data_IF_344537847769
#
_entry.id   IF_344537847769
#
_cell.length_a   1.000
_cell.length_b   1.000
_cell.length_c   1.000
_cell.angle_alpha   90.00
_cell.angle_beta   90.00
_cell.angle_gamma   90.00
#
_symmetry.space_group_name_H-M   'P 1'
#
loop_
_entity.id
_entity.type
_entity.pdbx_description
1 polymer ?
#
# COMPACT_ATOMS: atom_id res chain seq x y z
N UNK A 1 -9.92 -10.23 -19.78
CA UNK A 1 -8.69 -9.56 -18.58
C UNK A 1 -8.00 -9.37 -18.87
N UNK A 2 -6.56 -9.77 -19.77
CA UNK A 2 -5.50 -9.30 -20.64
C UNK A 2 -5.93 -7.72 -21.13
N UNK A 3 -6.81 -7.48 -21.94
CA UNK A 3 -6.87 -6.16 -22.18
C UNK A 3 -7.60 -5.00 -21.28
N UNK A 4 -8.27 -5.64 -20.25
CA UNK A 4 -8.49 -4.85 -19.15
C UNK A 4 -7.62 -4.04 -18.49
N UNK A 5 -6.35 -5.30 -17.85
CA UNK A 5 -5.51 -4.78 -17.18
C UNK A 5 -4.48 -3.98 -18.10
N UNK A 6 -4.18 -3.72 -19.67
CA UNK A 6 -3.45 -3.01 -20.10
C UNK A 6 -3.64 -1.83 -20.81
N UNK A 7 -5.47 -1.86 -21.09
CA UNK A 7 -5.77 -0.39 -20.69
C UNK A 7 -5.54 0.20 -19.59
N UNK A 8 -5.77 -0.46 -18.23
CA UNK A 8 -5.54 0.08 -16.98
C UNK A 8 -4.31 0.65 -17.23
N UNK A 9 -2.87 -0.20 -17.43
CA UNK A 9 -1.71 0.65 -17.30
C UNK A 9 -1.84 1.86 -18.16
N UNK A 10 -2.29 1.44 -19.63
CA UNK A 10 -1.81 2.84 -20.45
C UNK A 10 -2.84 3.48 -19.91
N UNK A 11 -3.94 3.78 -19.41
CA UNK A 11 -4.75 4.83 -18.54
C UNK A 11 -3.89 4.99 -17.35
N UNK A 12 -3.51 4.57 -16.49
CA UNK A 12 -2.73 4.81 -15.57
C UNK A 12 -1.74 5.98 -15.51
N UNK A 13 -0.78 4.97 -16.67
CA UNK A 13 0.81 5.87 -16.92
C UNK A 13 0.64 6.60 -17.94
N UNK A 14 0.63 6.73 -18.46
CA UNK A 14 0.34 7.28 -19.74
C UNK A 14 -0.86 8.74 -19.75
N UNK A 15 -2.07 7.94 -20.00
CA UNK A 15 -3.20 8.82 -20.57
C UNK A 15 -3.82 9.57 -19.87
N UNK A 16 -4.52 9.21 -18.69
CA UNK A 16 -4.29 9.98 -17.16
C UNK A 16 -3.28 11.27 -16.82
N UNK A 17 -2.29 10.68 -16.35
CA UNK A 17 -1.50 11.43 -15.86
C UNK A 17 -1.30 13.24 -17.14
N UNK A 18 -1.70 12.64 -18.58
CA UNK A 18 -1.73 13.59 -19.59
C UNK A 18 -2.78 14.23 -19.88
N UNK A 19 -3.95 13.89 -19.89
CA UNK A 19 -5.39 14.11 -19.03
C UNK A 19 -5.53 15.45 -18.07
N UNK A 20 -4.80 15.04 -16.98
CA UNK A 20 -4.54 15.37 -16.28
C UNK A 20 -3.78 16.71 -16.04
N UNK A 21 -2.70 16.50 -17.10
CA UNK A 21 -1.57 17.72 -17.04
C UNK A 21 -2.16 19.29 -16.93
N UNK A 22 -3.04 19.89 -17.82
CA UNK A 22 -3.74 20.66 -17.27
C UNK A 22 -4.92 21.45 -16.64
N UNK A 23 -5.36 20.26 -15.43
CA UNK A 23 -6.17 20.39 -15.21
C UNK A 23 -5.84 20.07 -13.34
N UNK A 24 -6.83 21.03 -12.89
CA UNK A 24 -6.88 21.13 -11.11
C UNK A 24 -6.63 19.77 -10.65
N UNK A 25 -6.41 19.07 -9.85
CA UNK A 25 -6.53 17.59 -9.17
C UNK A 25 -8.23 17.62 -8.18
N UNK A 26 -9.18 16.83 -8.66
CA UNK A 26 -9.89 16.64 -8.06
C UNK A 26 -10.27 16.56 -6.61
N UNK A 27 -11.44 16.87 -5.91
CA UNK A 27 -11.91 17.04 -4.59
C UNK A 27 -12.53 15.56 -4.79
N UNK A 28 -12.03 14.44 -4.67
CA UNK A 28 -12.98 13.31 -4.49
C UNK A 28 -13.11 12.97 -2.91
N UNK A 29 -12.84 13.83 -1.76
CA UNK A 29 -12.62 13.49 -0.26
C UNK A 29 -14.49 12.40 -0.50
N UNK A 30 -15.45 12.62 -0.54
CA UNK A 30 -16.57 11.80 -0.42
C UNK A 30 -16.49 10.69 -1.03
N UNK A 31 -16.56 10.22 -2.38
CA UNK A 31 -16.08 9.05 -2.81
C UNK A 31 -15.30 8.53 -2.31
N UNK A 32 -14.35 8.93 -1.84
CA UNK A 32 -12.90 8.20 -1.61
C UNK A 32 -13.72 7.03 -0.14
N UNK A 33 -14.06 8.42 0.40
CA UNK A 33 -14.42 7.60 1.77
C UNK A 33 -15.57 6.52 1.30
N UNK A 34 -16.68 6.59 1.04
CA UNK A 34 -17.63 5.89 0.51
C UNK A 34 -17.30 4.47 -0.07
N UNK A 35 -16.00 4.47 -1.21
CA UNK A 35 -15.23 3.39 -1.37
C UNK A 35 -14.64 2.68 -0.76
N UNK A 36 -13.64 3.36 0.19
CA UNK A 36 -13.12 2.46 1.19
C UNK A 36 -13.52 2.05 2.26
N UNK A 37 -14.87 2.36 2.65
CA UNK A 37 -15.95 1.83 3.69
C UNK A 37 -16.37 0.32 3.02
N UNK A 38 -17.15 0.41 1.30
CA UNK A 38 -17.69 -0.45 0.94
C UNK A 38 -16.25 -1.39 0.70
N UNK A 39 -15.18 -1.20 0.40
CA UNK A 39 -14.17 -2.17 0.48
C UNK A 39 -13.55 -2.62 2.20
N UNK A 40 -13.48 -2.07 2.81
CA UNK A 40 -13.89 -2.85 4.08
C UNK A 40 -15.21 -3.65 4.64
N UNK A 41 -16.42 -3.34 4.00
CA UNK A 41 -17.73 -4.36 4.05
C UNK A 41 -17.18 -5.29 3.13
N UNK A 42 -17.22 -5.15 2.08
CA UNK A 42 -16.71 -6.15 1.28
C UNK A 42 -15.51 -7.30 1.19
N UNK A 43 -14.35 -6.70 1.94
CA UNK A 43 -13.31 -7.38 2.44
C UNK A 43 -13.57 -8.51 3.65
N UNK A 44 -14.52 -7.54 4.46
CA UNK A 44 -15.07 -8.61 5.38
C UNK A 44 -15.96 -9.80 5.53
N UNK A 45 -16.96 -9.12 4.21
CA UNK A 45 -17.39 -10.03 3.92
C UNK A 45 -17.17 -11.50 3.30
N UNK A 46 -15.86 -11.11 2.13
CA UNK A 46 -14.94 -12.00 1.88
C UNK A 46 -14.18 -13.14 2.51
N UNK A 47 -13.50 -12.60 3.91
CA UNK A 47 -12.92 -13.24 4.57
C UNK A 47 -14.29 -14.19 5.72
N UNK A 48 -15.17 -14.01 6.06
CA UNK A 48 -16.31 -14.50 6.36
C UNK A 48 -16.59 -15.45 5.71
N UNK A 49 -16.76 -15.53 4.23
CA UNK A 49 -17.10 -16.54 3.51
C UNK A 49 -15.91 -17.30 3.06
N UNK A 50 -14.48 -16.94 3.04
CA UNK A 50 -13.54 -17.89 3.64
C UNK A 50 -13.58 -18.66 4.84
N UNK A 51 -13.74 -18.25 6.17
CA UNK A 51 -13.99 -19.04 6.99
C UNK A 51 -15.23 -19.97 6.98
N UNK A 52 -16.08 -19.71 6.30
CA UNK A 52 -17.71 -20.54 6.47
C UNK A 52 -17.28 -21.59 5.23
N UNK A 53 -16.66 -21.02 4.46
CA UNK A 53 -16.34 -21.89 3.14
C UNK A 53 -14.86 -23.32 3.71
N UNK A 54 -14.47 -23.36 4.64
CA UNK A 54 -13.75 -24.21 4.76
C UNK A 54 -12.82 -23.68 6.30
N UNK A 55 -12.06 -22.78 6.20
CA UNK A 55 -11.18 -22.34 7.33
C UNK A 55 -11.50 -22.44 8.50
N UNK A 56 -13.11 -22.01 8.75
CA UNK A 56 -13.17 -22.16 10.13
C UNK A 56 -14.03 -23.07 10.32
N UNK A 57 -14.13 -24.02 9.58
CA UNK A 57 -14.86 -25.03 9.47
C UNK A 57 -14.44 -26.74 9.52
N UNK A 58 -13.89 -27.02 8.54
CA UNK A 58 -13.40 -28.12 7.70
C UNK A 58 -11.87 -28.33 7.52
N UNK A 59 -11.16 -27.14 7.61
CA UNK A 59 -10.21 -27.23 6.88
C UNK A 59 -9.02 -27.65 8.27
N UNK A 60 -7.90 -28.25 8.07
CA UNK A 60 -7.01 -28.28 9.21
C UNK A 60 -5.71 -27.63 9.50
N UNK A 61 -5.39 -26.53 8.16
CA UNK A 61 -4.61 -25.20 8.46
C UNK A 61 -3.45 -26.46 7.86
N UNK A 62 -3.11 -27.26 6.83
CA UNK A 62 -1.93 -28.22 6.31
C UNK A 62 -2.47 -28.11 5.19
N UNK A 63 -2.49 -29.43 4.88
CA UNK A 63 -2.41 -29.89 3.33
C UNK A 63 -4.38 -30.18 2.95
N UNK A 64 -4.96 -29.33 3.18
CA UNK A 64 -6.21 -29.11 2.21
C UNK A 64 -6.13 -29.15 1.24
N UNK A 65 -7.17 -30.16 0.62
CA UNK A 65 -7.22 -30.70 -0.64
C UNK A 65 -8.45 -29.63 -1.50
N UNK A 66 -8.11 -29.52 -2.45
CA UNK A 66 -9.27 -29.05 -3.55
C UNK A 66 -10.64 -30.29 -3.36
N UNK A 67 -11.65 -29.23 -3.68
CA UNK A 67 -13.06 -30.46 -3.49
C UNK A 67 -13.68 -29.99 -4.67
N UNK A 68 -13.73 -31.40 -5.50
CA UNK A 68 -13.81 -30.86 -6.63
C UNK A 68 -15.66 -30.95 -7.13
N UNK A 69 -16.19 -31.41 -5.90
CA UNK A 69 -17.51 -31.91 -5.62
C UNK A 69 -18.47 -30.87 -5.56
N UNK A 70 -19.95 -30.88 -5.82
CA UNK A 70 -21.02 -29.96 -6.11
C UNK A 70 -21.75 -29.74 -4.73
N UNK A 71 -20.88 -30.04 -3.57
CA UNK A 71 -21.66 -29.93 -2.47
C UNK A 71 -22.01 -28.34 -2.03
N UNK A 72 -22.62 -28.02 -1.42
CA UNK A 72 -22.41 -26.55 -0.48
C UNK A 72 -21.42 -25.86 -0.33
N UNK A 73 -20.29 -26.19 0.51
CA UNK A 73 -19.17 -25.94 0.69
C UNK A 73 -18.28 -25.50 0.16
N UNK A 74 -18.14 -26.77 -1.03
CA UNK A 74 -16.95 -26.73 -1.85
C UNK A 74 -17.71 -25.45 -3.22
N UNK A 75 -18.97 -25.37 -3.42
CA UNK A 75 -19.95 -24.29 -4.06
C UNK A 75 -19.52 -22.79 -4.18
N UNK A 76 -19.69 -22.86 -2.18
CA UNK A 76 -19.73 -21.34 -1.43
C UNK A 76 -17.90 -21.12 -1.55
N UNK A 77 -16.57 -22.35 -1.28
CA UNK A 77 -15.52 -21.41 -1.06
C UNK A 77 -15.03 -21.21 -2.68
N UNK A 78 -15.45 -21.45 -3.91
CA UNK A 78 -15.38 -21.56 -5.19
C UNK A 78 -16.12 -19.90 -5.54
N UNK A 79 -17.76 -19.44 -4.88
CA UNK A 79 -17.88 -18.24 -5.02
C UNK A 79 -17.13 -17.32 -3.95
N UNK A 80 -16.62 -17.71 -2.83
CA UNK A 80 -15.72 -16.42 -2.20
C UNK A 80 -14.39 -16.37 -2.91
N UNK A 81 -13.95 -17.68 -4.00
CA UNK A 81 -12.74 -17.00 -4.68
C UNK A 81 -12.76 -16.11 -5.66
N UNK A 82 -14.11 -16.30 -6.39
CA UNK A 82 -14.44 -15.44 -7.28
C UNK A 82 -14.99 -14.18 -6.76
N UNK A 83 -15.49 -13.86 -6.02
CA UNK A 83 -15.68 -12.34 -4.88
C UNK A 83 -14.16 -12.21 -4.64
N UNK A 84 -13.02 -12.62 -4.50
CA UNK A 84 -11.89 -12.00 -4.03
C UNK A 84 -11.19 -11.75 -5.76
N UNK A 85 -11.66 -12.08 -6.53
CA UNK A 85 -11.16 -11.90 -7.57
C UNK A 85 -11.53 -10.39 -8.12
N UNK A 86 -13.01 -10.56 -8.12
CA UNK A 86 -13.68 -9.27 -8.53
C UNK A 86 -13.23 -8.31 -7.77
N UNK A 87 -12.96 -8.65 -6.48
CA UNK A 87 -12.25 -7.29 -6.05
C UNK A 87 -11.37 -6.93 -6.27
N UNK A 88 -10.27 -7.56 -6.48
CA UNK A 88 -8.92 -7.05 -7.27
C UNK A 88 -8.99 -6.24 -8.38
N UNK A 89 -10.30 -6.37 -9.23
CA UNK A 89 -10.57 -5.21 -10.45
C UNK A 89 -11.21 -4.14 -9.76
N UNK A 90 -12.07 -4.10 -8.65
CA UNK A 90 -12.46 -3.06 -7.91
C UNK A 90 -11.34 -2.08 -7.24
N UNK A 91 -10.12 -3.17 -6.43
CA UNK A 91 -9.09 -2.16 -6.05
C UNK A 91 -8.31 -1.51 -7.22
N UNK A 92 -8.59 -1.63 -8.93
CA UNK A 92 -8.27 -0.85 -9.81
C UNK A 92 -8.56 0.44 -9.64
N UNK A 93 -9.73 0.79 -9.11
CA UNK A 93 -10.30 2.27 -8.62
C UNK A 93 -9.21 2.85 -7.56
N UNK A 94 -8.52 2.69 -6.92
CA UNK A 94 -7.17 2.88 -5.77
C UNK A 94 -5.95 3.77 -6.76
N UNK A 95 -5.58 3.79 -7.87
CA UNK A 95 -4.98 3.79 -8.69
C UNK A 95 -5.80 5.08 -9.54
N UNK A 96 -6.83 5.11 -10.09
CA UNK A 96 -7.33 5.60 -10.88
C UNK A 96 -7.64 7.14 -9.64
N UNK A 97 -8.22 6.93 -8.15
CA UNK A 97 -7.79 8.31 -7.09
C UNK A 97 -6.54 8.58 -7.05
N UNK A 98 -5.40 7.74 -7.47
CA UNK A 98 -4.27 9.01 -7.17
C UNK A 98 -4.23 9.67 -8.45
N UNK A 99 -4.40 9.05 -9.67
CA UNK A 99 -4.51 10.03 -10.88
C UNK A 99 -4.90 10.96 -10.88
N UNK A 100 -6.17 10.96 -10.30
CA UNK A 100 -7.21 12.18 -10.16
C UNK A 100 -7.10 13.15 -9.56
N UNK A 101 -6.38 12.78 -8.43
CA UNK A 101 -5.95 14.01 -7.31
C UNK A 101 -4.28 13.99 -7.18
N UNK A 102 -3.84 14.01 -8.73
CA UNK A 102 -2.31 14.57 -9.18
C UNK A 102 -1.46 13.57 -7.90
N UNK A 103 -1.44 12.68 -7.45
CA UNK A 103 -0.97 11.80 -5.84
C UNK A 103 0.28 10.75 -6.71
N UNK A 104 1.11 11.46 -8.08
CA UNK A 104 2.00 10.87 -8.93
C UNK A 104 2.92 9.87 -7.94
N UNK A 105 3.41 10.72 -6.76
CA UNK A 105 3.97 9.88 -5.76
C UNK A 105 3.58 8.40 -5.10
N UNK A 106 2.74 8.21 -4.87
CA UNK A 106 1.67 6.87 -4.79
C UNK A 106 1.88 6.29 -5.30
N UNK A 107 1.78 6.55 -7.07
CA UNK A 107 1.55 5.30 -8.03
C UNK A 107 3.17 4.83 -8.09
N UNK A 108 3.25 4.11 -7.27
CA UNK A 108 4.62 3.64 -7.68
C UNK A 108 4.78 1.98 -8.00
N UNK A 109 6.03 1.44 -8.75
CA UNK A 109 5.89 0.33 -9.23
C UNK A 109 5.78 -1.09 -8.45
N UNK A 110 5.75 -1.12 -7.33
CA UNK A 110 5.31 -1.82 -6.47
C UNK A 110 3.48 -2.06 -6.44
N UNK A 111 3.11 -0.53 -6.60
CA UNK A 111 1.66 -0.55 -6.51
C UNK A 111 1.03 -1.23 -7.65
N UNK A 112 1.20 -0.77 -9.03
CA UNK A 112 1.15 -0.63 -10.42
C UNK A 112 1.58 -2.40 -10.36
N UNK A 113 2.39 -2.77 -10.57
CA UNK A 113 2.60 -4.18 -10.48
C UNK A 113 2.03 -5.11 -10.03
N UNK A 114 1.69 -5.10 -8.14
CA UNK A 114 0.92 -5.49 -7.34
C UNK A 114 -0.65 -5.87 -7.91
N UNK A 115 -1.47 -3.98 -8.20
CA UNK A 115 -2.49 -4.03 -9.05
C UNK A 115 -2.96 -4.74 -10.28
N UNK A 116 -1.86 -5.03 -11.34
CA UNK A 116 -1.85 -5.57 -12.34
C UNK A 116 -1.52 -6.75 -12.48
N UNK A 117 -1.01 -7.24 -11.55
CA UNK A 117 -0.37 -8.33 -11.53
C UNK A 117 -1.24 -9.72 -10.95
N UNK A 118 -1.95 -9.14 -9.69
CA UNK A 118 -2.80 -9.95 -8.85
C UNK A 118 -4.10 -10.20 -9.69
N UNK A 119 -4.51 -9.74 -10.47
CA UNK A 119 -6.01 -10.32 -10.97
C UNK A 119 -5.50 -11.09 -11.92
N UNK A 120 -4.18 -10.83 -12.58
CA UNK A 120 -3.91 -11.60 -14.07
C UNK A 120 -3.73 -13.18 -13.35
N UNK A 121 -2.84 -12.92 -12.22
CA UNK A 121 -2.35 -14.17 -11.68
C UNK A 121 -3.91 -15.33 -11.37
N UNK A 122 -4.45 -14.63 -10.17
CA UNK A 122 -5.89 -14.85 -9.89
C UNK A 122 -6.55 -15.71 -11.02
N UNK A 123 -6.62 -14.83 -12.06
CA UNK A 123 -7.38 -15.64 -13.52
C UNK A 123 -7.57 -17.13 -13.61
N UNK A 124 -5.89 -17.46 -14.13
CA UNK A 124 -5.55 -18.36 -13.88
C UNK A 124 -5.95 -19.82 -12.68
N UNK A 125 -5.66 -19.12 -11.84
CA UNK A 125 -5.94 -19.71 -10.20
C UNK A 125 -7.37 -19.95 -10.42
N UNK A 126 -8.65 -19.72 -10.49
CA UNK A 126 -9.74 -19.71 -10.54
C UNK A 126 -10.15 -20.48 -11.72
N UNK A 127 -9.35 -20.85 -12.74
CA UNK A 127 -10.31 -21.01 -14.51
C UNK A 127 -9.80 -22.45 -14.21
N UNK A 128 -8.09 -22.25 -13.90
CA UNK A 128 -7.59 -23.92 -14.35
C UNK A 128 -7.88 -24.98 -13.01
N UNK A 129 -8.37 -24.40 -11.96
CA UNK A 129 -8.51 -24.97 -10.90
C UNK A 129 -10.18 -24.23 -10.17
N UNK A 130 -10.77 -25.60 -9.34
CA UNK A 130 -11.57 -24.81 -8.72
C UNK A 130 -11.15 -24.15 -7.61
N UNK A 131 -10.45 -22.93 -7.32
CA UNK A 131 -9.39 -23.00 -6.00
C UNK A 131 -10.14 -22.44 -4.98
N UNK A 132 -9.92 -23.25 -4.09
CA UNK A 132 -10.01 -24.06 -2.50
C UNK A 132 -8.48 -24.55 -2.03
N UNK A 133 -8.79 -25.44 -1.21
CA UNK A 133 -7.99 -25.68 -0.31
C UNK A 133 -6.79 -25.30 0.21
N UNK A 134 -5.96 -25.59 0.49
CA UNK A 134 -4.28 -24.53 0.84
C UNK A 134 -4.32 -23.31 0.27
N UNK A 135 -4.38 -23.32 -1.27
CA UNK A 135 -4.26 -22.47 -1.98
C UNK A 135 -5.02 -21.07 -1.84
N UNK A 136 -5.82 -21.39 -1.15
CA UNK A 136 -7.10 -20.30 -1.05
C UNK A 136 -6.69 -19.26 0.18
N UNK A 137 -5.19 -19.61 1.33
CA UNK A 137 -5.11 -19.42 2.24
C UNK A 137 -5.01 -17.41 2.07
N UNK A 138 -3.79 -17.16 1.37
CA UNK A 138 -3.47 -16.30 1.10
C UNK A 138 -4.57 -15.27 0.85
N UNK A 139 -5.72 -15.98 0.16
CA UNK A 139 -6.78 -14.34 -0.27
C UNK A 139 -7.21 -14.24 0.77
N UNK A 140 -7.63 -15.05 1.87
CA UNK A 140 -8.47 -15.04 2.82
C UNK A 140 -7.75 -13.91 4.24
N UNK A 141 -6.11 -14.16 4.05
CA UNK A 141 -5.35 -13.48 4.94
C UNK A 141 -5.30 -11.75 4.71
N UNK A 142 -5.34 -12.25 3.00
CA UNK A 142 -5.18 -10.82 2.02
C UNK A 142 -6.33 -10.05 2.51
N UNK A 143 -7.39 -10.71 2.43
CA UNK A 143 -8.58 -9.73 2.61
C UNK A 143 -8.63 -9.35 3.95
N UNK A 144 -8.01 -10.19 5.25
CA UNK A 144 -8.35 -9.76 6.71
C UNK A 144 -7.11 -8.16 6.49
N UNK A 145 -6.14 -8.40 5.81
CA UNK A 145 -5.21 -7.20 5.88
C UNK A 145 -5.82 -5.92 5.12
N UNK A 146 -6.47 -6.19 4.07
CA UNK A 146 -7.43 -5.33 3.17
C UNK A 146 -8.36 -4.58 4.23
N UNK A 147 -9.27 -5.04 5.18
CA UNK A 147 -10.14 -4.72 6.13
C UNK A 147 -9.51 -4.00 6.51
N UNK A 148 -8.06 -3.97 7.54
CA UNK A 148 -7.67 -2.68 8.21
C UNK A 148 -6.50 -1.63 7.37
N UNK A 149 -6.35 -2.23 6.22
CA UNK A 149 -5.73 -0.78 5.09
C UNK A 149 -6.70 0.17 4.49
N UNK A 150 -7.94 -0.64 4.31
CA UNK A 150 -8.75 0.38 3.68
C UNK A 150 -9.42 1.03 4.74
N UNK A 151 -10.05 0.69 6.03
CA UNK A 151 -9.81 1.57 7.47
C UNK A 151 -9.43 2.37 7.52
N UNK A 152 -7.79 2.40 7.41
CA UNK A 152 -7.11 3.23 7.35
C UNK A 152 -6.58 4.39 6.61
N UNK A 153 -7.25 3.73 5.51
CA UNK A 153 -7.19 5.12 3.90
C UNK A 153 -8.81 5.71 4.07
N UNK A 154 -9.82 4.93 4.76
CA UNK A 154 -10.98 5.63 4.74
C UNK A 154 -11.21 6.56 5.88
N UNK A 155 -10.59 6.80 7.22
CA UNK A 155 -10.42 7.58 8.22
C UNK A 155 -9.34 9.08 7.51
N UNK A 156 -8.30 7.82 6.57
CA UNK A 156 -7.34 9.31 6.05
C UNK A 156 -7.90 10.28 5.14
N UNK A 157 -8.69 9.66 4.65
CA UNK A 157 -9.67 10.34 3.46
C UNK A 157 -10.71 11.42 4.22
N UNK A 158 -11.74 10.92 5.66
CA UNK A 158 -12.14 11.79 6.50
C UNK A 158 -11.82 12.99 6.69
N UNK A 159 -10.43 13.09 7.08
CA UNK A 159 -9.86 14.75 6.73
C UNK A 159 -9.71 14.93 8.15
N UNK A 160 -8.68 15.89 8.50
CA UNK A 160 -7.67 16.17 9.15
C UNK A 160 -7.68 16.28 10.65
N UNK A 161 -9.11 15.94 11.07
CA UNK A 161 -10.07 16.21 12.58
C UNK A 161 -9.00 14.34 12.57
N UNK A 162 -9.27 13.43 11.68
CA UNK A 162 -9.29 11.61 11.87
C UNK A 162 -7.59 11.62 11.64
N UNK A 163 -7.53 12.23 10.98
CA UNK A 163 -5.51 12.09 10.39
C UNK A 163 -4.66 12.20 11.93
N UNK A 164 -4.87 13.22 12.73
CA UNK A 164 -4.16 13.01 14.15
C UNK A 164 -4.09 12.11 14.52
N UNK A 165 -5.29 10.85 14.38
CA UNK A 165 -5.41 9.40 15.33
C UNK A 165 -4.69 8.46 14.73
N UNK A 166 -4.42 9.08 13.29
CA UNK A 166 -3.79 7.66 12.75
C UNK A 166 -1.27 7.38 12.52
N UNK A 167 -1.55 7.47 13.94
CA UNK A 167 -0.08 7.50 13.87
C UNK A 167 -0.12 5.80 14.00
N UNK A 168 -0.92 4.84 13.76
CA UNK A 168 -0.05 3.65 13.24
C UNK A 168 0.43 3.30 12.28
N UNK A 169 0.51 4.09 11.57
CA UNK A 169 0.60 3.92 10.12
C UNK A 169 1.86 2.90 9.86
N UNK A 170 2.70 3.03 10.68
CA UNK A 170 4.12 2.12 10.80
C UNK A 170 3.29 0.78 10.70
N UNK A 171 2.58 0.35 12.05
CA UNK A 171 2.18 -1.06 11.93
C UNK A 171 1.48 -1.46 11.07
N UNK A 172 0.52 -0.67 9.97
CA UNK A 172 0.09 -1.17 8.88
C UNK A 172 0.75 -1.87 8.13
N UNK A 173 2.08 -1.12 7.77
CA UNK A 173 2.99 -2.12 6.39
C UNK A 173 3.69 -2.71 7.03
N UNK A 174 3.93 -2.95 8.86
CA UNK A 174 4.21 -4.24 9.32
C UNK A 174 3.38 -5.29 9.21
N UNK A 175 2.08 -4.90 9.43
CA UNK A 175 1.12 -5.95 9.22
C UNK A 175 0.84 -6.76 7.67
N UNK A 176 1.37 -6.08 7.02
CA UNK A 176 1.74 -6.33 5.41
C UNK A 176 2.24 -7.18 4.75
N UNK A 177 3.70 -6.92 5.76
CA UNK A 177 5.11 -7.41 5.62
C UNK A 177 4.30 -9.07 6.26
N UNK A 178 4.12 -9.17 7.62
CA UNK A 178 3.64 -10.01 8.38
C UNK A 178 2.63 -11.13 7.38
N UNK A 179 1.94 -10.31 7.01
CA UNK A 179 1.10 -11.37 6.15
C UNK A 179 1.64 -12.28 5.08
N UNK A 180 2.87 -11.51 4.31
CA UNK A 180 3.70 -12.40 3.83
C UNK A 180 4.29 -13.66 4.39
N UNK A 181 4.97 -13.00 5.14
CA UNK A 181 5.73 -14.16 6.18
C UNK A 181 4.62 -15.41 6.19
N UNK A 182 3.47 -15.13 7.16
CA UNK A 182 2.47 -16.03 7.51
C UNK A 182 2.22 -17.05 6.42
N UNK A 183 2.00 -15.96 5.14
CA UNK A 183 1.10 -16.86 3.92
C UNK A 183 2.67 -18.10 3.38
N UNK A 184 3.48 -17.55 3.45
CA UNK A 184 4.88 -18.33 3.15
C UNK A 184 5.29 -19.01 4.16
N UNK A 185 5.32 -18.77 4.96
CA UNK A 185 5.40 -20.58 5.87
C UNK A 185 3.94 -21.75 5.99
N UNK A 186 2.95 -20.89 5.61
CA UNK A 186 1.97 -21.98 5.15
C UNK A 186 1.93 -22.40 4.20
N UNK A 187 2.46 -21.97 3.00
CA UNK A 187 2.24 -22.35 1.79
C UNK A 187 3.93 -23.30 2.18
N UNK A 188 4.74 -23.16 2.61
CA UNK A 188 6.09 -24.14 2.90
C UNK A 188 5.94 -25.43 3.56
N UNK A 189 4.81 -25.65 4.23
CA UNK A 189 4.46 -26.72 4.79
C UNK A 189 4.47 -27.53 3.95
N UNK A 190 3.43 -27.44 2.52
CA UNK A 190 3.74 -28.58 1.34
C UNK A 190 5.05 -29.26 1.40
N UNK A 191 6.41 -28.50 1.08
CA UNK A 191 7.63 -29.30 1.06
C UNK A 191 8.10 -29.82 2.19
N UNK A 192 7.52 -29.92 3.82
CA UNK A 192 7.64 -30.70 4.72
C UNK A 192 6.89 -31.82 5.01
N UNK A 193 5.54 -31.96 4.17
CA UNK A 193 5.11 -32.89 4.26
C UNK A 193 4.81 -34.29 3.24
N UNK A 194 5.49 -35.29 4.26
CA UNK A 194 5.62 -36.32 3.49
C UNK A 194 4.40 -37.06 2.52
N UNK A 195 3.84 -36.65 3.11
CA UNK A 195 1.59 -36.75 1.97
C UNK A 195 1.14 -36.06 2.19
N UNK A 196 1.15 -35.40 1.06
CA UNK A 196 -0.23 -34.25 0.50
C UNK A 196 -0.37 -34.08 -0.56
N UNK A 197 -0.91 -34.92 -1.52
CA UNK A 197 -1.69 -35.12 -2.60
C UNK A 197 -2.45 -33.79 -3.77
N UNK A 198 -1.71 -32.59 -2.86
CA UNK A 198 -2.43 -31.31 -3.79
C UNK A 198 -2.57 -31.52 -4.91
N UNK A 199 -3.79 -31.69 -5.64
CA UNK A 199 -4.09 -32.13 -6.92
C UNK A 199 -3.12 -30.94 -7.85
N UNK A 200 -2.65 -30.11 -7.96
CA UNK A 200 -2.13 -28.80 -8.99
C UNK A 200 -1.14 -28.10 -7.69
N UNK A 201 0.45 -28.51 -7.86
CA UNK A 201 1.61 -28.36 -7.08
C UNK A 201 1.84 -26.94 -7.33
N UNK A 202 1.83 -26.72 -8.92
CA UNK A 202 2.49 -25.83 -9.72
C UNK A 202 1.57 -24.56 -8.61
N UNK A 203 0.60 -24.42 -8.66
CA UNK A 203 -0.21 -22.76 -8.12
C UNK A 203 0.40 -22.72 -6.34
N UNK A 204 1.21 -23.94 -5.92
CA UNK A 204 1.66 -23.83 -4.34
C UNK A 204 3.16 -23.25 -4.84
N UNK A 205 3.90 -23.80 -5.73
CA UNK A 205 4.98 -22.80 -6.34
C UNK A 205 5.00 -21.90 -6.77
N UNK A 206 4.29 -21.42 -7.33
CA UNK A 206 3.43 -20.07 -8.18
C UNK A 206 3.50 -19.12 -6.58
N UNK A 207 2.41 -19.18 -5.71
CA UNK A 207 2.40 -18.96 -4.77
C UNK A 207 3.42 -18.47 -3.80
N UNK A 208 4.37 -19.27 -3.73
CA UNK A 208 5.40 -18.98 -3.15
C UNK A 208 6.49 -18.31 -3.58
N UNK A 209 6.75 -18.34 -4.69
CA UNK A 209 7.92 -17.69 -5.77
C UNK A 209 7.06 -16.05 -5.31
N UNK A 210 5.62 -16.28 -5.83
CA UNK A 210 5.27 -14.63 -5.34
C UNK A 210 5.20 -14.16 -4.31
N UNK A 211 5.25 -15.08 -3.13
CA UNK A 211 5.00 -14.41 -1.39
C UNK A 211 6.68 -14.05 -1.47
N UNK A 212 7.67 -14.53 -1.42
CA UNK A 212 8.92 -14.29 -1.41
C UNK A 212 9.43 -13.07 -2.73
N UNK A 213 9.19 -12.75 -3.99
CA UNK A 213 9.03 -11.40 -4.75
C UNK A 213 8.51 -10.34 -3.96
N UNK A 214 7.30 -10.92 -3.16
CA UNK A 214 6.51 -8.92 -2.74
C UNK A 214 6.89 -9.03 -1.27
N UNK A 215 7.59 -10.07 -0.48
CA UNK A 215 8.41 -9.93 0.69
C UNK A 215 9.43 -8.95 0.17
N UNK A 216 10.13 -9.46 -0.73
CA UNK A 216 11.26 -8.69 -1.05
C UNK A 216 10.91 -6.69 -1.37
N UNK A 217 9.84 -7.02 -2.25
CA UNK A 217 10.05 -5.57 -2.58
C UNK A 217 8.98 -4.56 -1.29
N UNK A 218 8.48 -5.12 -0.63
CA UNK A 218 7.76 -4.63 0.68
C UNK A 218 8.75 -3.97 1.61
N UNK A 219 9.77 -5.14 1.83
CA UNK A 219 11.21 -4.59 2.84
C UNK A 219 11.86 -3.93 2.20
N UNK A 220 11.95 -3.72 0.53
CA UNK A 220 12.59 -2.38 0.25
C UNK A 220 11.98 -1.22 0.33
N UNK A 221 10.76 -1.14 0.35
CA UNK A 221 9.64 0.17 0.81
C UNK A 221 9.85 0.24 1.94
N UNK A 222 10.06 -0.39 3.09
CA UNK A 222 10.32 -0.41 4.67
C UNK A 222 11.31 0.58 4.61
N UNK A 223 12.76 -0.25 4.21
CA UNK A 223 13.82 0.36 4.41
C UNK A 223 14.15 1.67 3.80
N UNK A 224 13.28 2.16 2.89
CA UNK A 224 13.44 3.19 1.85
C UNK A 224 12.55 4.33 2.66
N UNK A 225 11.18 3.91 3.12
CA UNK A 225 10.31 4.97 3.68
C UNK A 225 10.49 4.84 5.28
N UNK A 226 11.04 3.88 6.17
CA UNK A 226 11.12 4.31 7.49
C UNK A 226 12.75 4.08 8.11
N UNK A 227 13.70 3.33 7.41
CA UNK A 227 15.09 3.44 8.30
C UNK A 227 15.75 4.97 7.05
N UNK A 228 15.53 4.86 6.08
CA UNK A 228 16.04 6.20 5.11
C UNK A 228 15.16 7.28 5.53
N UNK A 229 13.78 7.06 5.57
CA UNK A 229 13.16 8.25 6.36
C UNK A 229 12.55 9.55 5.06
N UNK A 230 12.50 8.85 3.76
CA UNK A 230 11.97 9.06 2.81
C UNK A 230 10.75 9.63 2.61
N UNK A 231 10.07 8.99 3.52
CA UNK A 231 8.52 8.72 3.64
C UNK A 231 7.73 8.82 5.21
N UNK A 232 8.28 9.37 5.97
CA UNK A 232 7.79 9.74 7.01
C UNK A 232 6.96 10.83 6.96
N UNK A 233 5.79 10.35 7.88
CA UNK A 233 4.98 11.52 8.66
C UNK A 233 5.62 12.25 8.94
N UNK A 234 5.41 13.94 8.29
CA UNK A 234 5.72 15.16 8.47
C UNK A 234 5.33 15.34 10.10
N UNK A 235 6.59 15.11 11.06
CA UNK A 235 6.20 15.37 12.62
C UNK A 235 6.46 16.79 12.46
N UNK A 236 5.56 17.72 12.48
CA UNK A 236 5.47 18.74 12.83
C UNK A 236 6.08 19.20 14.56
N UNK A 237 7.50 18.84 14.22
CA UNK A 237 8.44 19.94 14.98
C UNK A 237 9.20 21.15 14.49
N UNK A 238 8.01 22.40 14.90
CA UNK A 238 8.70 23.42 15.06
C UNK A 238 9.97 23.67 15.47
N UNK A 239 10.81 23.44 14.75
CA UNK A 239 12.73 23.91 15.46
C UNK A 239 12.73 25.25 14.87
N UNK A 240 12.77 25.79 15.82
CA UNK A 240 12.91 26.92 15.17
C UNK A 240 14.74 27.22 14.78
N UNK A 241 14.42 27.84 13.28
CA UNK A 241 15.67 27.83 12.35
C UNK A 241 16.13 28.90 13.54
N UNK A 242 17.60 28.23 14.09
CA UNK A 242 18.70 28.99 14.44
C UNK A 242 19.74 29.21 13.45
N UNK A 243 19.95 30.48 13.25
CA UNK A 243 20.72 31.49 12.28
C UNK A 243 22.07 31.19 12.94
N UNK A 244 23.24 31.06 11.90
CA UNK A 244 24.55 31.02 11.59
C UNK A 244 25.52 30.23 12.73
N UNK A 245 26.02 28.99 12.05
CA UNK A 245 27.76 28.94 12.99
C UNK A 245 28.59 30.22 12.46
N UNK A 246 29.23 30.72 13.59
CA UNK A 246 30.76 31.34 13.44
C UNK A 246 31.60 30.65 14.45
N UNK A 247 32.97 29.88 14.26
CA UNK A 247 33.64 29.33 14.76
C UNK A 247 34.33 30.31 15.89
N UNK A 248 34.30 29.85 17.04
CA UNK A 248 35.32 30.43 18.20
C UNK A 248 36.37 31.73 17.80
N UNK A 249 36.12 32.35 19.14
CA UNK A 249 37.53 33.05 19.60
C UNK A 249 36.70 33.40 20.78
N UNK A 250 37.69 33.23 21.91
CA UNK A 250 37.59 33.68 23.67
C UNK A 250 36.86 35.05 23.73
N UNK A 251 36.04 34.42 24.81
CA UNK A 251 35.05 35.41 25.92
C UNK A 251 36.46 36.38 26.86
N UNK A 252 35.65 37.39 26.69
CA UNK A 252 35.58 38.83 27.87
C UNK A 252 34.43 39.29 28.34
N UNK A 253 33.55 39.24 29.64
CA UNK A 253 32.46 39.98 30.01
C UNK A 253 33.22 41.27 30.54
N UNK A 254 32.41 42.58 30.02
CA UNK A 254 31.93 43.71 30.70
C UNK A 254 30.79 44.20 30.99
N UNK A 255 29.94 45.03 31.78
CA UNK A 255 28.78 44.87 31.70
C UNK A 255 28.47 46.66 31.12
N UNK A 256 26.57 46.64 31.22
CA UNK A 256 25.76 47.59 31.83
C UNK A 256 26.20 49.06 30.96
N UNK A 257 25.98 49.76 30.05
CA UNK A 257 25.50 51.50 30.50
C UNK A 257 25.79 52.23 29.42
N UNK A 258 24.70 52.73 28.72
CA UNK A 258 24.26 54.36 28.52
C UNK A 258 24.46 54.26 26.90
N UNK A 259 23.77 55.18 26.31
CA UNK A 259 23.46 55.90 25.39
C UNK A 259 23.20 55.59 23.56
N UNK A 260 21.80 55.88 23.42
CA UNK A 260 21.49 55.98 21.78
C UNK A 260 22.20 57.28 21.69
N UNK A 261 22.70 57.26 20.75
CA UNK A 261 22.87 58.46 19.37
C UNK A 261 22.63 58.30 17.92
N UNK A 262 21.82 58.84 17.18
CA UNK A 262 21.63 58.86 15.35
C UNK A 262 22.75 58.86 14.78
N UNK A 263 23.02 57.78 14.12
CA UNK A 263 24.02 58.43 12.84
C UNK A 263 23.40 57.49 11.68
N UNK A 264 22.89 58.62 10.70
CA UNK A 264 22.45 58.21 9.52
C UNK A 264 23.27 57.79 8.79
N UNK A 265 23.75 56.32 7.82
CA UNK A 265 24.12 56.15 6.77
C UNK A 265 23.67 55.38 5.91
N UNK A 266 23.23 56.19 4.63
CA UNK A 266 22.70 56.39 2.97
C UNK A 266 23.94 55.72 2.11
N UNK A 267 23.94 54.01 1.88
CA UNK A 267 24.42 53.82 0.53
C UNK A 267 23.78 52.57 -0.19
N UNK A 268 22.98 53.36 -1.35
CA UNK A 268 22.46 53.24 -2.47
C UNK A 268 22.63 51.99 -2.82
N UNK A 269 21.65 51.19 -3.41
CA UNK A 269 21.76 50.11 -4.41
C UNK A 269 22.69 49.36 -4.88
N UNK A 270 22.52 48.08 -5.40
CA UNK A 270 23.20 46.97 -6.34
C UNK A 270 22.91 45.76 -6.47
N UNK A 271 22.28 45.98 -7.67
CA UNK A 271 21.93 44.53 -8.44
C UNK A 271 21.89 43.33 -8.18
N UNK A 272 20.38 42.79 -9.04
CA UNK A 272 20.37 41.15 -9.26
C UNK A 272 21.31 40.40 -10.25
N UNK A 273 21.62 39.33 -9.53
CA UNK A 273 22.19 38.32 -10.37
C UNK A 273 21.45 36.89 -10.40
N UNK A 274 20.89 37.06 -11.33
CA UNK A 274 20.25 35.04 -11.38
C UNK A 274 21.14 34.09 -11.78
N UNK A 275 21.15 33.26 -10.97
CA UNK A 275 22.50 32.21 -11.44
C UNK A 275 21.89 30.64 -10.97
N UNK A 276 21.75 29.64 -11.94
CA UNK A 276 22.06 28.55 -11.77
C UNK A 276 21.23 27.24 -11.13
N UNK A 277 20.10 27.02 -11.60
CA UNK A 277 19.75 25.91 -11.66
C UNK A 277 20.93 24.83 -11.47
N UNK A 278 20.76 23.54 -10.61
CA UNK A 278 21.62 22.63 -10.96
C UNK A 278 21.10 20.80 -10.34
N UNK A 279 20.56 20.29 -11.73
CA UNK A 279 20.31 18.96 -11.49
C UNK A 279 21.04 18.19 -10.80
N UNK A 280 20.17 17.46 -9.70
CA UNK A 280 21.49 15.93 -9.75
C UNK A 280 19.61 14.93 -9.55
#
# INVERSE_FOLDING_TARGET
MTLILLGYVFLVLYAGPRYMANRKPYKLKTAMVIYNFCMVASNAYIVYEFLMSGWGTTYTWRCDLIDPSSNPQALRMIRASWLFYFSKYVELLDTAFFVLRKKHSQVTFLHIFHHSFMPWSWWWGITLTPEGGMGSFHAMVNAMVHVIMYTYYGLAAAGPRFQKYLWWKKYMTAIQLIQFIVVSVHISQYYFMEKCDYQVPIFIHLIWIYGMFFFVLFSNFWIQAYVKGKRLPAITEDKPKQNGFVSGSEAVAVPNGKHLENGTDHYTNGFALSAKIKEV
#
